data_IF_471480797341
#
_entry.id   IF_471480797341
#
_cell.length_a   1.000
_cell.length_b   1.000
_cell.length_c   1.000
_cell.angle_alpha   90.00
_cell.angle_beta   90.00
_cell.angle_gamma   90.00
#
_symmetry.space_group_name_H-M   'P 1'
#
loop_
_entity.id
_entity.type
_entity.pdbx_description
1 polymer ?
#
# COMPACT_ATOMS: atom_id res chain seq x y z
N UNK A 1 -22.50 -3.55 7.86
CA UNK A 1 -21.19 -3.19 7.86
C UNK A 1 -21.05 -1.63 7.35
N UNK A 2 -20.88 -0.14 8.49
CA UNK A 2 -20.83 0.71 7.63
C UNK A 2 -20.07 0.68 6.63
N UNK A 3 -20.25 1.32 5.65
CA UNK A 3 -19.23 1.87 5.07
C UNK A 3 -17.93 3.00 5.22
N UNK A 4 -16.98 3.50 5.13
CA UNK A 4 -15.56 4.51 5.09
C UNK A 4 -16.67 5.35 5.15
N UNK A 5 -17.49 5.79 4.08
CA UNK A 5 -18.31 7.25 3.58
C UNK A 5 -19.01 7.33 4.48
N UNK A 6 -19.63 6.16 4.85
CA UNK A 6 -21.13 6.15 5.83
C UNK A 6 -20.32 6.79 7.52
N UNK A 7 -19.47 6.36 7.78
CA UNK A 7 -19.16 6.67 8.56
C UNK A 7 -17.90 8.77 9.18
N UNK A 8 -17.64 8.52 8.11
CA UNK A 8 -17.10 9.33 8.06
C UNK A 8 -17.84 10.75 7.98
N UNK A 9 -18.94 10.83 7.07
CA UNK A 9 -20.25 11.60 7.48
C UNK A 9 -21.31 11.97 7.84
N UNK A 10 -21.45 10.22 9.14
CA UNK A 10 -22.41 10.46 10.15
C UNK A 10 -21.86 11.22 11.81
N UNK A 11 -20.21 11.12 11.38
CA UNK A 11 -19.94 10.88 12.81
C UNK A 11 -18.68 11.91 13.08
N UNK A 12 -17.80 12.58 11.32
CA UNK A 12 -16.90 13.17 11.39
C UNK A 12 -17.13 14.42 10.48
N UNK A 13 -16.28 15.46 11.00
CA UNK A 13 -16.53 17.33 10.37
C UNK A 13 -15.35 16.61 8.68
N UNK A 14 -15.13 15.80 8.44
CA UNK A 14 -14.39 15.98 7.09
C UNK A 14 -15.05 16.33 6.23
N UNK A 15 -13.96 17.07 5.38
CA UNK A 15 -14.41 17.54 4.02
C UNK A 15 -14.93 16.74 2.83
N UNK A 16 -15.36 16.60 1.67
CA UNK A 16 -15.68 16.09 0.52
C UNK A 16 -14.04 15.29 0.03
N UNK A 17 -13.36 16.29 0.08
CA UNK A 17 -12.30 15.83 -0.84
C UNK A 17 -10.89 15.03 0.50
N UNK A 18 -11.15 15.32 1.73
CA UNK A 18 -10.72 14.28 3.01
C UNK A 18 -11.61 12.86 2.80
N UNK A 19 -12.65 13.02 2.51
CA UNK A 19 -13.17 11.28 2.40
C UNK A 19 -12.68 10.73 1.26
N UNK A 20 -12.46 11.57 0.22
CA UNK A 20 -12.14 10.63 -1.29
C UNK A 20 -10.60 10.83 -0.96
N UNK A 21 -9.79 11.72 -0.57
CA UNK A 21 -8.24 11.06 0.19
C UNK A 21 -8.24 9.39 0.84
N UNK A 22 -9.19 9.12 1.98
CA UNK A 22 -9.09 8.42 2.73
C UNK A 22 -9.81 7.34 2.00
N UNK A 23 -10.48 7.44 1.20
CA UNK A 23 -11.00 6.42 0.19
C UNK A 23 -10.07 5.69 -0.21
N UNK A 24 -8.74 6.80 -1.21
CA UNK A 24 -8.06 6.30 -1.92
C UNK A 24 -7.03 5.95 -1.33
N UNK A 25 -6.69 5.97 -0.17
CA UNK A 25 -5.76 5.38 0.85
C UNK A 25 -6.59 3.77 1.49
N UNK A 26 -7.59 3.66 1.53
CA UNK A 26 -7.81 2.17 1.32
C UNK A 26 -8.24 1.81 0.04
N UNK A 27 -8.06 2.15 -0.91
CA UNK A 27 -8.04 1.40 -2.13
C UNK A 27 -6.45 1.03 -2.23
N UNK A 28 -5.66 1.24 -1.65
CA UNK A 28 -4.12 0.67 -1.92
C UNK A 28 -3.53 -0.05 -0.54
N UNK A 29 -4.25 0.15 0.80
CA UNK A 29 -3.83 -0.20 2.11
C UNK A 29 -3.38 -1.82 2.06
N UNK A 30 -4.00 -2.23 1.40
CA UNK A 30 -4.08 -4.11 1.64
C UNK A 30 -2.50 -3.90 1.25
N UNK A 31 -1.49 -3.26 0.21
CA UNK A 31 -0.90 -3.69 -0.61
C UNK A 31 0.72 -3.37 0.84
N UNK A 32 0.10 -1.95 1.54
CA UNK A 32 0.68 -1.62 2.88
C UNK A 32 0.24 -2.46 3.93
N UNK A 33 -0.91 -3.26 4.30
CA UNK A 33 -0.44 -4.66 5.15
C UNK A 33 0.05 -5.62 4.82
N UNK A 34 0.07 -5.84 3.65
CA UNK A 34 0.88 -6.83 2.84
C UNK A 34 2.54 -6.91 3.30
N UNK A 35 3.38 -5.59 3.25
CA UNK A 35 4.48 -4.92 3.36
C UNK A 35 4.91 -5.31 5.09
N UNK A 36 3.94 -4.77 5.92
CA UNK A 36 3.85 -4.35 7.23
C UNK A 36 3.76 -5.63 7.82
N UNK A 37 3.33 -7.07 7.25
CA UNK A 37 3.02 -8.01 7.99
C UNK A 37 2.19 -7.84 9.19
N UNK A 38 1.11 -6.74 9.18
CA UNK A 38 0.28 -6.69 10.39
C UNK A 38 -0.79 -6.39 10.11
N UNK A 39 -1.46 -6.23 10.91
CA UNK A 39 -2.96 -5.72 11.15
C UNK A 39 -2.83 -4.07 10.23
N UNK A 40 -4.05 -3.59 10.28
CA UNK A 40 -3.69 -2.00 9.85
C UNK A 40 -5.63 -1.08 10.21
N UNK A 41 -4.90 -0.86 11.11
CA UNK A 41 -6.54 0.05 11.66
C UNK A 41 -6.45 1.17 11.23
N UNK A 42 -7.92 1.66 10.92
CA UNK A 42 -8.00 3.77 10.54
C UNK A 42 -8.74 4.31 11.38
N UNK A 43 -8.76 4.80 12.28
CA UNK A 43 -9.11 6.18 12.92
C UNK A 43 -9.68 7.17 12.37
N UNK A 44 -10.90 7.33 12.48
CA UNK A 44 -11.30 9.32 12.23
C UNK A 44 -11.60 9.87 13.51
N UNK A 45 -11.72 10.93 13.58
CA UNK A 45 -11.75 11.59 14.62
C UNK A 45 -13.30 12.62 15.05
N UNK A 46 -13.75 11.90 15.80
CA UNK A 46 -15.22 12.70 16.06
C UNK A 46 -14.94 13.34 17.34
N UNK A 47 -15.65 14.76 16.95
CA UNK A 47 -15.28 15.73 17.87
C UNK A 47 -16.91 15.32 18.44
N UNK A 48 -16.67 15.28 19.93
CA UNK A 48 -17.64 15.85 20.88
C UNK A 48 -17.39 16.66 21.98
N UNK A 49 -18.45 16.64 22.86
CA UNK A 49 -18.65 17.70 23.63
C UNK A 49 -17.66 18.06 25.01
N UNK A 50 -16.84 16.46 24.88
CA UNK A 50 -15.52 16.05 26.07
C UNK A 50 -14.86 16.11 25.40
N UNK A 51 -14.73 16.39 24.09
CA UNK A 51 -12.90 16.47 23.71
C UNK A 51 -13.16 15.56 22.16
N UNK A 52 -12.27 15.04 21.91
CA UNK A 52 -12.20 14.35 20.50
C UNK A 52 -11.91 13.13 20.76
N UNK A 53 -12.56 11.72 20.53
CA UNK A 53 -13.13 10.78 20.52
C UNK A 53 -12.33 9.68 18.81
N UNK A 54 -12.01 8.64 19.21
CA UNK A 54 -11.56 8.30 18.04
C UNK A 54 -12.40 7.24 17.61
N UNK A 55 -12.99 7.30 16.22
CA UNK A 55 -13.86 5.90 15.79
C UNK A 55 -13.03 5.09 14.76
N UNK A 56 -12.79 3.91 15.01
CA UNK A 56 -12.28 2.68 13.90
C UNK A 56 -13.54 2.84 12.89
N UNK A 57 -12.67 3.56 11.41
CA UNK A 57 -13.75 3.77 10.19
C UNK A 57 -13.18 2.79 9.50
N UNK A 58 -12.07 2.01 9.41
CA UNK A 58 -11.92 0.87 8.51
C UNK A 58 -10.84 -0.06 9.03
N UNK A 59 -10.99 -1.85 9.19
CA UNK A 59 -9.30 -2.53 9.40
C UNK A 59 -9.34 -3.07 7.73
N UNK A 60 -8.24 -3.71 8.21
CA UNK A 60 -7.29 -4.42 7.11
C UNK A 60 -6.42 -5.55 7.51
N UNK A 61 -6.57 -6.63 7.27
CA UNK A 61 -5.52 -7.67 7.89
C UNK A 61 -4.54 -8.42 6.79
N UNK A 62 -3.26 -8.39 6.72
CA UNK A 62 -1.95 -8.62 6.19
C UNK A 62 -2.55 -9.87 6.14
N UNK A 63 -2.60 -10.42 4.66
CA UNK A 63 -2.01 -11.98 4.02
C UNK A 63 -1.32 -12.65 4.36
N UNK A 64 -0.01 -11.94 4.44
CA UNK A 64 1.13 -12.59 5.11
C UNK A 64 1.61 -12.47 6.74
N UNK A 65 0.72 -12.03 7.45
CA UNK A 65 0.98 -11.87 8.70
C UNK A 65 -0.52 -12.72 10.00
N UNK A 66 0.42 -13.12 10.81
CA UNK A 66 -0.85 -13.51 11.89
C UNK A 66 -1.84 -12.41 12.23
N UNK A 67 -2.63 -12.56 12.56
CA UNK A 67 -4.07 -11.25 12.49
C UNK A 67 -4.13 -11.29 14.00
N UNK A 68 -4.05 -10.16 14.54
CA UNK A 68 -3.75 -9.77 16.60
C UNK A 68 -5.87 -9.83 16.52
N UNK A 69 -6.56 -9.43 15.83
CA UNK A 69 -8.22 -9.01 16.05
C UNK A 69 -9.05 -10.02 14.94
N UNK A 70 -9.30 -11.13 15.47
CA UNK A 70 -10.40 -12.27 15.12
C UNK A 70 -11.56 -11.92 15.27
N UNK A 71 -12.07 -10.38 15.91
CA UNK A 71 -13.32 -9.75 15.73
C UNK A 71 -13.33 -8.59 14.90
N UNK A 72 -14.30 -7.93 13.93
CA UNK A 72 -14.07 -6.65 13.32
C UNK A 72 -14.48 -5.29 13.90
N UNK A 73 -13.71 -4.56 13.93
CA UNK A 73 -13.73 -3.49 14.95
C UNK A 73 -13.82 -1.89 14.41
N UNK A 74 -14.66 -2.39 12.81
CA UNK A 74 -15.30 -1.02 12.34
C UNK A 74 -16.20 -0.68 13.09
N UNK A 75 -16.70 0.43 13.49
CA UNK A 75 -17.69 1.27 14.11
C UNK A 75 -17.19 1.11 15.52
N UNK A 76 -16.34 0.62 16.02
CA UNK A 76 -15.99 0.83 17.39
C UNK A 76 -15.16 1.70 17.89
N UNK A 77 -14.79 2.14 19.20
CA UNK A 77 -14.40 3.57 19.77
C UNK A 77 -12.98 2.81 19.54
N UNK A 78 -12.03 3.64 19.80
CA UNK A 78 -10.48 3.60 20.15
C UNK A 78 -10.99 3.02 22.00
N UNK A 79 -9.50 2.27 22.17
CA UNK A 79 -9.61 1.88 23.86
C UNK A 79 -8.78 2.98 24.43
N UNK A 80 -8.99 3.06 25.80
CA UNK A 80 -7.65 3.98 26.58
C UNK A 80 -6.56 3.56 26.81
N UNK A 81 -6.26 2.78 26.40
CA UNK A 81 -5.10 2.26 25.95
C UNK A 81 -4.19 2.53 24.88
N UNK A 82 -5.49 2.65 23.42
CA UNK A 82 -4.83 2.86 22.05
C UNK A 82 -4.72 4.47 22.19
N UNK A 83 -5.65 5.52 22.38
CA UNK A 83 -6.12 6.47 22.31
C UNK A 83 -4.98 7.35 22.88
N UNK A 84 -4.06 7.16 23.73
CA UNK A 84 -2.76 7.92 23.95
C UNK A 84 -1.88 8.47 22.63
N UNK A 85 -1.34 7.07 21.64
CA UNK A 85 -0.94 6.95 20.77
C UNK A 85 -1.33 7.63 19.17
N UNK A 86 -2.45 7.63 19.31
CA UNK A 86 -3.32 8.10 18.37
C UNK A 86 -3.82 9.26 18.54
N UNK A 87 -4.33 9.89 19.82
CA UNK A 87 -4.50 11.05 19.51
C UNK A 87 -2.70 12.33 19.91
N UNK A 88 -1.67 11.95 20.21
CA UNK A 88 -0.38 12.11 20.00
C UNK A 88 0.41 12.31 18.93
N UNK A 89 0.14 11.32 17.86
CA UNK A 89 0.11 11.47 16.37
C UNK A 89 -0.58 11.99 15.81
N UNK A 90 -1.82 12.61 16.45
CA UNK A 90 -2.85 13.83 15.37
C UNK A 90 -2.40 14.83 15.85
N UNK A 91 -1.94 15.18 17.15
CA UNK A 91 -1.36 15.99 17.85
C UNK A 91 -0.13 16.86 17.30
N UNK A 92 0.72 16.12 17.04
CA UNK A 92 2.24 15.98 16.66
C UNK A 92 2.14 16.16 15.14
N UNK A 93 1.35 15.86 14.57
CA UNK A 93 1.56 15.12 12.89
C UNK A 93 2.81 14.36 12.63
N UNK A 94 3.59 13.71 13.58
CA UNK A 94 4.37 12.79 13.99
C UNK A 94 4.23 11.33 14.52
N UNK A 95 4.99 10.73 13.53
CA UNK A 95 4.36 9.11 13.91
C UNK A 95 4.69 8.78 15.08
N UNK A 96 3.96 8.18 16.25
CA UNK A 96 4.38 7.11 17.60
C UNK A 96 4.57 6.13 17.27
N UNK A 97 5.41 4.92 18.03
CA UNK A 97 5.50 4.08 17.94
C UNK A 97 5.37 3.80 19.99
N UNK A 98 4.96 2.88 19.91
CA UNK A 98 4.94 2.15 21.55
C UNK A 98 4.43 0.98 21.77
N UNK A 99 4.33 0.34 22.90
CA UNK A 99 3.68 -0.91 23.28
C UNK A 99 2.36 -0.59 24.13
N UNK A 100 1.05 -1.59 23.64
CA UNK A 100 0.28 -1.43 24.20
C UNK A 100 0.01 -3.03 24.77
N UNK A 101 -0.69 -3.25 25.97
CA UNK A 101 -1.29 -4.40 26.76
C UNK A 101 -2.61 -4.28 25.90
N UNK A 102 -3.18 -5.64 25.43
CA UNK A 102 -4.67 -5.57 25.20
C UNK A 102 -5.06 -6.68 26.23
N UNK A 103 -6.17 -6.42 26.55
CA UNK A 103 -6.62 -7.01 27.86
C UNK A 103 -6.86 -8.87 27.50
N UNK A 104 -7.37 -9.18 26.57
CA UNK A 104 -7.19 -10.33 25.41
C UNK A 104 -6.08 -10.85 25.13
N UNK A 105 -5.32 -10.30 25.08
CA UNK A 105 -4.08 -10.96 24.32
C UNK A 105 -2.70 -10.97 25.78
N UNK A 106 -2.62 -12.35 25.75
CA UNK A 106 -1.01 -12.14 26.61
C UNK A 106 0.32 -11.37 26.64
N UNK A 107 0.48 -11.05 25.81
CA UNK A 107 1.57 -10.50 25.11
C UNK A 107 1.31 -8.69 24.79
N UNK A 108 2.55 -8.21 24.93
CA UNK A 108 2.31 -6.99 24.29
C UNK A 108 2.47 -6.88 22.79
N UNK A 109 1.32 -6.05 22.22
CA UNK A 109 1.87 -5.44 21.16
C UNK A 109 2.73 -4.08 20.51
N UNK A 110 3.13 -4.51 20.10
CA UNK A 110 3.68 -2.90 19.33
C UNK A 110 3.06 -2.05 18.24
N UNK A 111 2.82 -1.20 18.63
CA UNK A 111 1.87 -0.09 18.19
C UNK A 111 2.74 0.70 17.43
N UNK A 112 2.46 1.20 16.21
CA UNK A 112 2.80 2.44 15.55
C UNK A 112 1.68 3.54 15.02
N UNK A 113 1.45 4.12 15.31
CA UNK A 113 0.43 5.27 14.82
C UNK A 113 0.98 6.36 13.92
N UNK A 114 0.70 6.29 12.57
CA UNK A 114 0.87 7.49 11.77
C UNK A 114 -0.01 8.19 11.42
N UNK A 115 -0.08 9.52 11.22
CA UNK A 115 -1.40 10.31 10.98
C UNK A 115 -1.26 10.28 9.74
N UNK A 116 -2.34 10.22 8.99
CA UNK A 116 -3.13 10.68 7.56
C UNK A 116 -3.03 12.23 7.22
N UNK A 117 -1.97 12.74 7.02
CA UNK A 117 -2.27 14.08 6.43
C UNK A 117 -2.97 14.48 5.38
N UNK A 118 -3.58 15.18 4.91
CA UNK A 118 -3.93 15.77 3.71
C UNK A 118 -3.99 17.38 3.70
N UNK A 119 -3.77 17.89 2.89
CA UNK A 119 -3.31 19.36 2.68
C UNK A 119 -2.75 20.11 3.91
N UNK A 120 -2.15 19.47 4.21
CA UNK A 120 -1.23 19.91 5.89
C UNK A 120 -2.23 19.47 7.21
N UNK A 121 -3.58 18.98 6.96
CA UNK A 121 -4.09 18.34 8.29
C UNK A 121 -4.24 17.42 8.76
N UNK A 122 -4.05 17.29 9.68
CA UNK A 122 -4.50 15.60 10.06
C UNK A 122 -5.55 14.95 10.00
N UNK A 123 -5.91 14.04 9.12
CA UNK A 123 -7.60 14.07 8.97
C UNK A 123 -8.31 12.50 9.45
N UNK A 124 -6.96 11.86 9.59
CA UNK A 124 -7.23 10.48 10.60
C UNK A 124 -5.67 9.92 11.01
N UNK A 125 -5.78 9.19 11.23
CA UNK A 125 -4.40 7.98 12.30
C UNK A 125 -4.61 6.35 11.52
N UNK A 126 -3.44 6.31 11.03
CA UNK A 126 -3.54 4.73 10.68
C UNK A 126 -2.71 3.99 11.70
N UNK A 127 -3.47 2.77 12.41
CA UNK A 127 -2.66 1.99 13.18
C UNK A 127 -1.86 0.85 12.75
N UNK A 128 -0.44 0.88 12.97
CA UNK A 128 0.00 -0.80 12.44
C UNK A 128 0.71 -1.58 13.69
N UNK A 129 -0.21 -2.79 14.37
CA UNK A 129 -0.16 -3.12 15.48
C UNK A 129 0.25 -4.84 15.47
N UNK A 130 1.35 -5.44 15.82
CA UNK A 130 2.60 -6.38 15.67
C UNK A 130 2.42 -6.96 16.91
N UNK A 131 2.25 -8.43 17.54
CA UNK A 131 2.82 -8.86 18.32
C UNK A 131 4.24 -9.15 18.76
N UNK A 132 5.05 -8.67 19.92
CA UNK A 132 6.31 -8.70 19.80
C UNK A 132 7.24 -9.84 20.28
N UNK A 133 6.22 -11.00 20.43
CA UNK A 133 6.79 -12.75 20.69
C UNK A 133 7.68 -12.85 19.53
N UNK A 134 7.79 -12.57 18.40
CA UNK A 134 8.48 -13.10 17.25
C UNK A 134 9.78 -12.46 17.27
N UNK A 135 10.69 -13.64 18.11
CA UNK A 135 11.83 -13.17 18.82
C UNK A 135 12.95 -13.90 17.52
N UNK A 136 12.25 -13.54 16.54
CA UNK A 136 13.23 -13.77 14.79
C UNK A 136 13.39 -12.78 14.95
N UNK A 137 14.83 -12.86 14.05
CA UNK A 137 15.70 -11.78 13.21
C UNK A 137 15.16 -11.98 12.51
N UNK A 138 14.98 -10.61 11.87
CA UNK A 138 13.98 -10.35 10.24
C UNK A 138 14.63 -10.64 9.75
N UNK A 139 14.51 -11.94 8.44
CA UNK A 139 14.98 -12.06 7.33
C UNK A 139 15.12 -10.92 6.30
N UNK A 140 15.83 -10.83 5.56
CA UNK A 140 15.88 -9.98 4.06
C UNK A 140 15.17 -9.68 3.59
N UNK A 141 13.77 -10.16 3.19
CA UNK A 141 12.47 -10.13 2.42
C UNK A 141 12.08 -9.65 3.56
N UNK A 142 11.59 -9.67 4.34
CA UNK A 142 10.88 -8.93 5.74
C UNK A 142 11.40 -7.17 6.04
N UNK A 143 12.89 -7.26 6.42
CA UNK A 143 13.82 -6.45 6.75
C UNK A 143 12.99 -5.24 5.35
N UNK A 144 12.98 -5.61 4.27
CA UNK A 144 13.27 -4.58 2.70
C UNK A 144 11.63 -4.73 2.54
N UNK A 145 10.87 -5.19 2.84
CA UNK A 145 9.43 -5.17 2.83
C UNK A 145 9.04 -3.87 4.36
N UNK A 146 9.40 -4.40 5.27
CA UNK A 146 9.31 -3.20 6.53
C UNK A 146 9.55 -2.21 5.96
N UNK A 147 10.97 -1.69 5.53
CA UNK A 147 11.64 -0.24 4.69
C UNK A 147 10.34 -0.05 4.10
N UNK A 148 9.99 -0.73 3.21
CA UNK A 148 9.11 -0.13 2.25
C UNK A 148 7.96 0.34 2.99
N UNK A 149 7.47 -0.33 3.96
CA UNK A 149 6.62 0.30 4.59
C UNK A 149 6.42 1.78 5.58
N UNK A 150 7.64 2.18 5.92
CA UNK A 150 8.05 3.33 6.75
C UNK A 150 8.34 3.97 5.71
N UNK A 151 8.79 3.69 4.51
CA UNK A 151 8.35 5.02 3.54
C UNK A 151 7.44 5.55 3.11
N UNK A 152 6.55 4.87 2.93
CA UNK A 152 4.91 4.87 2.98
C UNK A 152 4.65 5.38 4.41
N UNK A 153 4.46 4.81 5.10
CA UNK A 153 4.25 5.82 6.61
C UNK A 153 4.82 7.04 6.56
N UNK A 154 5.71 7.51 6.32
CA UNK A 154 6.15 8.72 5.67
C UNK A 154 5.50 9.32 5.49
N UNK A 155 5.16 8.80 3.46
CA UNK A 155 4.33 9.71 2.66
C UNK A 155 3.11 10.11 3.75
N UNK A 156 2.39 8.66 4.34
CA UNK A 156 1.13 9.71 4.26
C UNK A 156 1.09 10.52 5.77
N UNK A 157 2.65 10.66 6.50
CA UNK A 157 2.58 11.57 7.30
C UNK A 157 2.59 12.48 7.03
N UNK A 158 2.92 12.79 5.76
CA UNK A 158 3.96 14.09 4.51
C UNK A 158 2.62 14.31 3.56
N UNK A 159 1.54 13.49 3.99
CA UNK A 159 0.53 13.48 2.86
C UNK A 159 0.78 14.22 1.36
N UNK A 160 1.98 12.83 1.04
CA UNK A 160 2.55 12.51 -0.03
C UNK A 160 2.10 11.30 -1.23
N UNK A 161 1.18 10.70 0.18
CA UNK A 161 0.28 9.43 -0.02
C UNK A 161 -1.07 9.28 0.03
N UNK A 162 -1.86 8.84 -0.45
CA UNK A 162 -2.09 8.27 -1.93
C UNK A 162 -1.78 9.50 -2.25
N UNK A 163 -1.33 8.85 -4.11
CA UNK A 163 -0.90 9.53 -5.00
C UNK A 163 -2.36 10.57 -5.82
N UNK A 164 -2.35 12.05 -6.05
CA UNK A 164 -3.03 11.80 -6.48
C UNK A 164 -3.52 11.72 -8.03
N UNK A 165 -4.29 11.32 -8.65
CA UNK A 165 -5.05 11.21 -9.91
C UNK A 165 -5.86 9.37 -10.01
N UNK A 166 -6.37 9.22 -11.30
CA UNK A 166 -6.69 7.81 -11.18
C UNK A 166 -6.15 6.88 -10.26
N UNK A 167 -6.48 6.34 -9.57
CA UNK A 167 -6.13 4.77 -9.00
C UNK A 167 -6.52 3.84 -10.29
N UNK A 168 -5.13 4.06 -10.58
CA UNK A 168 -4.95 2.53 -11.67
C UNK A 168 -5.92 1.68 -11.37
N UNK A 169 -7.15 0.73 -12.12
CA UNK A 169 -7.84 -0.57 -11.91
C UNK A 169 -7.29 -1.68 -10.55
N UNK A 170 -7.29 -1.53 -9.64
CA UNK A 170 -6.28 -2.27 -8.87
C UNK A 170 -6.81 -3.78 -8.60
N UNK A 171 -7.97 -3.83 -9.31
CA UNK A 171 -8.21 -5.55 -10.04
C UNK A 171 -7.51 -5.86 -10.60
N UNK A 172 -6.29 -5.21 -11.51
CA UNK A 172 -5.61 -5.97 -12.56
C UNK A 172 -4.14 -5.64 -12.08
N UNK A 173 -3.22 -4.78 -10.83
CA UNK A 173 -2.28 -4.24 -10.62
C UNK A 173 -1.84 -5.98 -9.78
N UNK A 174 -0.75 -6.18 -10.17
CA UNK A 174 0.01 -7.36 -8.81
C UNK A 174 -0.30 -7.35 -7.42
N UNK A 175 -0.26 -7.93 -7.18
CA UNK A 175 0.35 -8.34 -5.21
C UNK A 175 1.52 -7.83 -5.26
N UNK A 176 1.72 -7.72 -3.58
CA UNK A 176 2.78 -7.61 -3.18
C UNK A 176 3.52 -8.93 -3.05
N UNK A 177 2.43 -10.22 -2.77
CA UNK A 177 3.35 -11.56 -3.01
C UNK A 177 3.41 -11.98 -4.22
N UNK A 178 3.14 -11.27 -5.72
CA UNK A 178 3.23 -11.87 -6.75
C UNK A 178 4.54 -11.50 -7.18
N UNK A 179 5.09 -10.51 -6.25
CA UNK A 179 6.58 -10.48 -6.43
C UNK A 179 6.95 -8.88 -6.23
N UNK A 180 8.38 -8.32 -5.70
CA UNK A 180 8.54 -7.18 -5.61
C UNK A 180 9.87 -7.15 -6.10
N UNK A 181 10.18 -5.94 -6.81
CA UNK A 181 11.22 -5.59 -7.51
C UNK A 181 11.30 -4.20 -6.47
N UNK A 182 12.69 -3.77 -6.09
CA UNK A 182 13.08 -2.54 -5.13
C UNK A 182 13.93 -1.99 -6.19
N UNK A 183 13.58 -0.60 -6.99
CA UNK A 183 15.14 -0.15 -7.99
C UNK A 183 15.46 0.85 -6.74
N UNK A 184 16.94 1.23 -6.93
CA UNK A 184 17.66 2.62 -6.48
C UNK A 184 16.95 3.46 -7.83
N UNK A 185 17.89 4.56 -7.71
CA UNK A 185 17.61 5.85 -8.52
C UNK A 185 17.82 6.09 -9.20
N UNK A 186 18.94 5.03 -10.29
CA UNK A 186 19.38 5.08 -11.41
C UNK A 186 18.26 4.15 -11.98
N UNK A 187 17.40 3.96 -11.73
CA UNK A 187 16.21 2.44 -12.06
C UNK A 187 17.16 1.33 -12.05
N UNK A 188 18.10 1.21 -11.14
CA UNK A 188 18.87 -0.06 -11.24
C UNK A 188 18.13 -1.23 -9.84
N UNK A 189 18.18 -2.35 -10.15
CA UNK A 189 17.48 -3.69 -9.19
C UNK A 189 18.23 -3.50 -7.99
N UNK A 190 17.88 -2.89 -6.68
CA UNK A 190 18.54 -3.12 -5.39
C UNK A 190 18.11 -4.39 -4.83
N UNK A 191 17.08 -4.75 -4.78
CA UNK A 191 16.25 -6.21 -4.21
C UNK A 191 15.20 -6.63 -5.44
N UNK A 192 15.37 -7.56 -5.47
CA UNK A 192 14.53 -8.35 -5.90
C UNK A 192 13.71 -9.64 -5.20
N UNK A 193 12.33 -9.70 -4.88
CA UNK A 193 12.02 -10.93 -4.08
C UNK A 193 11.97 -12.26 -4.70
N UNK A 194 12.06 -13.43 -3.95
CA UNK A 194 12.03 -14.34 -4.59
C UNK A 194 11.41 -14.95 -5.82
N UNK A 195 10.22 -14.35 -5.39
CA UNK A 195 8.20 -14.25 -6.41
C UNK A 195 8.92 -13.60 -7.56
N UNK A 196 9.71 -12.70 -7.54
CA UNK A 196 9.90 -11.63 -8.71
C UNK A 196 10.62 -11.85 -9.19
N UNK A 197 12.12 -12.75 -8.61
CA UNK A 197 12.81 -13.73 -9.84
C UNK A 197 12.50 -14.74 -9.95
N UNK A 198 10.90 -15.71 -9.28
CA UNK A 198 10.68 -16.16 -10.41
C UNK A 198 9.77 -15.95 -11.76
N UNK A 199 9.36 -15.21 -11.26
CA UNK A 199 8.27 -14.61 -12.02
C UNK A 199 9.47 -13.98 -13.72
N UNK A 200 10.53 -13.48 -13.24
CA UNK A 200 11.39 -13.07 -14.37
C UNK A 200 11.91 -13.93 -15.02
N UNK A 201 11.92 -15.00 -14.13
CA UNK A 201 12.64 -16.48 -14.72
C UNK A 201 11.64 -17.26 -15.93
N UNK A 202 10.41 -17.05 -15.56
CA UNK A 202 9.37 -17.57 -16.20
C UNK A 202 8.89 -16.63 -17.70
N UNK A 203 9.73 -15.48 -17.68
CA UNK A 203 9.41 -14.61 -18.99
C UNK A 203 10.72 -14.48 -19.61
N UNK A 204 11.70 -15.40 -19.56
CA UNK A 204 12.60 -15.92 -20.20
C UNK A 204 14.40 -15.30 -19.95
N UNK A 205 13.72 -13.85 -18.60
CA UNK A 205 15.12 -13.38 -17.86
C UNK A 205 15.36 -14.35 -16.81
N UNK A 206 16.75 -14.78 -17.11
CA UNK A 206 17.62 -15.93 -16.37
C UNK A 206 18.79 -14.99 -15.64
N UNK A 207 19.41 -13.56 -16.06
CA UNK A 207 20.07 -13.01 -15.88
C UNK A 207 19.87 -12.75 -13.64
N UNK A 208 20.97 -12.29 -13.68
CA UNK A 208 20.43 -11.86 -11.83
C UNK A 208 20.29 -10.37 -12.04
N UNK A 209 19.03 -9.53 -11.28
CA UNK A 209 18.63 -8.51 -11.62
C UNK A 209 19.09 -7.91 -10.72
N UNK A 210 19.54 -8.15 -9.80
CA UNK A 210 20.17 -7.38 -8.76
C UNK A 210 21.21 -6.58 -9.45
N UNK A 211 21.97 -4.97 -9.61
CA UNK A 211 22.11 -4.36 -9.59
C UNK A 211 22.43 -3.74 -11.78
N UNK A 212 21.31 -4.67 -11.97
CA UNK A 212 21.13 -4.36 -13.50
C UNK A 212 19.74 -3.55 -13.46
N UNK A 213 19.61 -2.33 -14.67
CA UNK A 213 18.99 -1.47 -14.77
C UNK A 213 17.32 -2.56 -15.62
N UNK A 214 16.13 -1.67 -15.21
CA UNK A 214 15.04 -1.79 -16.07
C UNK A 214 15.25 -2.19 -17.74
N UNK A 215 16.32 -1.36 -18.07
CA UNK A 215 16.04 -1.18 -19.71
C UNK A 215 17.37 -2.59 -19.82
N UNK A 216 18.36 -2.70 -19.25
CA UNK A 216 19.22 -4.09 -19.20
C UNK A 216 18.74 -5.02 -19.18
N UNK A 217 17.44 -5.24 -18.52
CA UNK A 217 16.72 -6.44 -18.59
C UNK A 217 15.65 -6.39 -19.56
N UNK A 218 15.31 -5.67 -20.41
CA UNK A 218 14.42 -5.49 -21.20
C UNK A 218 12.75 -5.29 -20.46
N UNK A 219 12.90 -5.08 -19.61
CA UNK A 219 10.91 -5.20 -18.86
C UNK A 219 11.03 -3.69 -17.88
N UNK A 220 9.82 -3.18 -18.64
CA UNK A 220 9.21 -1.93 -17.93
C UNK A 220 10.08 -0.75 -17.22
N UNK A 221 10.78 -0.63 -18.53
CA UNK A 221 11.52 0.36 -18.25
C UNK A 221 10.97 2.12 -17.86
N UNK A 222 10.13 2.18 -19.26
CA UNK A 222 9.24 3.40 -19.60
C UNK A 222 8.38 3.48 -18.67
N UNK A 223 7.82 2.53 -17.75
CA UNK A 223 6.73 2.87 -16.46
C UNK A 223 7.13 3.01 -15.50
N UNK A 224 8.43 2.56 -14.75
CA UNK A 224 8.81 3.04 -13.85
C UNK A 224 9.48 4.60 -14.09
N UNK A 225 10.10 4.56 -14.91
CA UNK A 225 10.58 5.93 -15.02
C UNK A 225 9.38 7.12 -15.00
N UNK A 226 8.23 6.70 -15.98
CA UNK A 226 7.21 7.45 -16.00
C UNK A 226 6.61 7.59 -14.75
N UNK A 227 6.16 6.51 -13.44
CA UNK A 227 6.11 6.74 -12.34
C UNK A 227 6.75 7.81 -11.44
N UNK A 228 8.19 7.81 -11.82
CA UNK A 228 9.53 8.46 -10.97
C UNK A 228 9.40 9.91 -11.40
N UNK A 229 9.00 10.09 -12.63
CA UNK A 229 9.18 11.69 -13.06
C UNK A 229 7.53 12.18 -12.53
N UNK A 230 6.24 11.86 -12.80
CA UNK A 230 5.07 12.22 -12.61
C UNK A 230 4.84 12.17 -10.93
N UNK A 231 5.25 10.99 -10.31
CA UNK A 231 4.61 10.58 -9.13
C UNK A 231 3.47 10.15 -8.92
N UNK A 232 2.98 9.24 -10.14
CA UNK A 232 1.93 8.62 -9.99
C UNK A 232 1.97 7.07 -10.12
N UNK A 233 1.24 6.30 -9.65
CA UNK A 233 1.15 4.65 -10.03
C UNK A 233 1.05 4.43 -11.40
N UNK A 234 1.54 3.89 -11.85
CA UNK A 234 1.90 3.54 -13.07
C UNK A 234 1.90 1.86 -13.25
N UNK A 235 0.66 1.07 -13.83
CA UNK A 235 0.30 0.04 -14.12
C UNK A 235 0.37 -0.08 -15.86
N UNK A 236 1.43 -1.32 -16.12
CA UNK A 236 1.70 -1.32 -17.77
C UNK A 236 1.59 -2.82 -17.99
N UNK A 237 0.72 -2.97 -18.87
CA UNK A 237 0.53 -4.28 -19.74
C UNK A 237 2.27 -4.84 -21.02
N UNK A 238 2.41 -5.88 -20.36
CA UNK A 238 3.51 -6.34 -20.90
C UNK A 238 2.95 -7.61 -21.57
N UNK A 239 2.93 -7.39 -23.17
CA UNK A 239 3.28 -8.82 -23.89
C UNK A 239 4.26 -9.03 -23.86
N UNK A 240 4.30 -10.34 -23.58
CA UNK A 240 5.55 -11.57 -23.74
C UNK A 240 5.14 -12.37 -24.34
N UNK A 241 5.57 -12.92 -25.13
CA UNK A 241 5.19 -14.57 -25.72
C UNK A 241 3.88 -15.52 -25.24
N UNK A 242 2.88 -14.69 -25.93
CA UNK A 242 1.35 -15.31 -25.43
C UNK A 242 0.80 -15.01 -24.65
N UNK A 243 1.95 -14.44 -23.42
CA UNK A 243 1.29 -14.14 -22.36
C UNK A 243 1.01 -12.93 -21.98
N UNK A 244 -0.18 -12.42 -21.29
CA UNK A 244 -0.11 -10.93 -20.86
C UNK A 244 0.23 -10.82 -19.27
N UNK A 245 0.91 -9.93 -19.26
CA UNK A 245 0.94 -9.59 -17.71
C UNK A 245 1.00 -8.44 -17.43
N UNK A 246 0.96 -7.94 -16.37
CA UNK A 246 1.38 -6.48 -15.99
C UNK A 246 1.98 -6.62 -14.60
N UNK A 247 2.67 -5.13 -14.68
CA UNK A 247 3.94 -4.79 -13.66
C UNK A 247 3.09 -3.54 -13.12
N UNK A 248 3.10 -3.15 -11.82
CA UNK A 248 2.72 -1.92 -11.27
C UNK A 248 3.97 -1.17 -10.65
N UNK A 249 4.41 -0.07 -10.98
CA UNK A 249 5.14 0.68 -10.50
C UNK A 249 5.04 1.70 -9.35
N UNK A 250 5.28 1.84 -8.17
CA UNK A 250 4.81 2.86 -7.02
C UNK A 250 6.54 3.23 -6.85
N UNK A 251 6.58 4.60 -6.57
CA UNK A 251 7.38 5.49 -6.21
C UNK A 251 7.21 5.71 -4.50
N UNK A 252 7.79 4.95 -3.77
CA UNK A 252 7.85 4.74 -2.25
C UNK A 252 8.74 5.70 -1.59
N UNK A 253 9.29 6.81 -1.82
CA UNK A 253 10.25 7.97 -1.35
C UNK A 253 9.58 8.83 -0.12
N UNK A 254 10.42 9.17 0.50
CA UNK A 254 10.28 9.44 1.82
C UNK A 254 10.49 10.56 2.02
N UNK A 255 11.44 11.41 1.24
CA UNK A 255 12.23 12.08 0.91
C UNK A 255 12.07 13.63 -0.26
N UNK A 256 10.94 13.31 -1.32
CA UNK A 256 10.43 13.99 -1.92
C UNK A 256 10.13 15.65 -1.58
N UNK A 257 9.71 15.59 -0.36
CA UNK A 257 9.52 17.16 0.15
C UNK A 257 10.83 17.84 0.29
N UNK A 258 11.82 17.60 0.26
CA UNK A 258 13.67 18.35 0.41
C UNK A 258 13.49 19.18 -1.58
N UNK A 259 13.87 20.17 -1.10
CA UNK A 259 14.10 20.89 -2.47
C UNK A 259 15.56 20.80 -3.05
N UNK A 260 16.28 19.98 -3.24
CA UNK A 260 17.69 19.54 -3.69
C UNK A 260 17.65 18.38 -4.10
N UNK A 261 18.07 18.16 -5.25
CA UNK A 261 18.75 17.01 -5.94
C UNK A 261 19.73 16.76 -5.25
N UNK A 262 20.24 15.78 -4.06
CA UNK A 262 21.65 15.21 -4.37
C UNK A 262 21.68 14.08 -3.76
N UNK A 263 21.41 12.96 -3.81
CA UNK A 263 21.19 11.77 -3.46
C UNK A 263 19.73 10.92 -4.33
N UNK A 264 20.02 10.34 -5.73
CA UNK A 264 18.83 9.35 -6.12
C UNK A 264 17.89 8.62 -5.32
N UNK A 265 16.60 8.37 -5.02
CA UNK A 265 16.10 7.93 -4.49
C UNK A 265 15.54 6.28 -4.53
N UNK A 266 15.00 5.31 -3.37
CA UNK A 266 14.64 3.92 -3.78
C UNK A 266 13.07 4.22 -4.35
N UNK A 267 12.94 2.83 -5.23
CA UNK A 267 11.14 2.45 -5.71
C UNK A 267 10.92 1.58 -5.85
N UNK A 268 9.75 1.14 -5.98
CA UNK A 268 9.09 -0.25 -5.95
C UNK A 268 8.31 -0.43 -7.00
N UNK A 269 8.85 -1.16 -7.98
CA UNK A 269 8.31 -1.92 -8.85
C UNK A 269 7.69 -3.21 -8.27
N UNK A 270 6.66 -3.74 -9.27
CA UNK A 270 5.29 -5.27 -8.55
C UNK A 270 6.48 -5.80 -9.77
N UNK A 271 6.42 -7.28 -9.85
CA UNK A 271 6.85 -8.27 -10.51
C UNK A 271 5.68 -8.82 -11.44
N UNK A 272 5.69 -9.25 -12.31
CA UNK A 272 4.40 -9.50 -13.53
C UNK A 272 3.53 -10.64 -12.75
N UNK A 273 2.30 -10.23 -12.48
CA UNK A 273 1.61 -11.59 -11.77
C UNK A 273 1.05 -12.42 -13.08
N UNK A 274 1.02 -13.79 -13.03
CA UNK A 274 0.40 -14.91 -13.56
C UNK A 274 -1.15 -14.91 -13.86
N UNK A 275 -1.44 -14.27 -12.38
CA UNK A 275 -2.88 -14.14 -12.41
C UNK A 275 -4.55 -13.79 -12.78
N UNK A 276 -4.11 -12.52 -14.27
CA UNK A 276 -4.80 -11.84 -14.61
C UNK A 276 -5.24 -12.49 -16.49
N UNK A 277 -5.70 -13.68 -16.20
CA UNK A 277 -6.44 -14.23 -17.32
C UNK A 277 -7.87 -13.66 -17.24
N UNK A 278 -8.33 -12.45 -17.69
CA UNK A 278 -9.44 -12.32 -18.04
C UNK A 278 -10.01 -13.05 -19.60
N UNK A 279 -10.59 -13.46 -19.93
CA UNK A 279 -11.29 -14.58 -20.64
C UNK A 279 -11.85 -13.38 -21.76
N UNK A 280 -11.17 -12.85 -22.60
CA UNK A 280 -11.99 -12.25 -23.37
C UNK A 280 -12.12 -13.16 -24.68
N UNK A 281 -13.21 -13.73 -24.37
CA UNK A 281 -13.98 -14.64 -25.85
C UNK A 281 -14.60 -13.41 -26.22
N UNK A 282 -13.85 -12.93 -27.16
CA UNK A 282 -14.51 -11.79 -28.24
C UNK A 282 -14.89 -13.20 -29.35
N UNK A 283 -15.97 -13.44 -29.41
CA UNK A 283 -16.40 -14.71 -29.86
C UNK A 283 -16.34 -13.30 -31.90
N UNK A 284 -15.76 -14.20 -32.98
CA UNK A 284 -15.50 -14.09 -34.19
C UNK A 284 -16.33 -15.00 -35.09
N UNK A 285 -17.89 -15.00 -34.92
CA UNK A 285 -18.17 -15.16 -35.37
C UNK A 285 -20.07 -14.71 -35.82
N UNK A 286 -20.50 -13.41 -36.19
CA UNK A 286 -21.54 -13.29 -36.83
C UNK A 286 -21.43 -12.78 -38.25
N UNK A 287 -20.54 -13.04 -39.19
CA UNK A 287 -21.07 -12.44 -40.47
C UNK A 287 -22.36 -12.62 -40.98
N UNK A 288 -23.35 -11.59 -41.38
CA UNK A 288 -24.25 -11.46 -41.54
C UNK A 288 -24.49 -12.41 -43.36
N UNK A 289 -24.92 -13.14 -42.98
CA UNK A 289 -26.03 -13.98 -44.55
C UNK A 289 -27.27 -13.56 -44.45
N UNK A 290 -27.56 -12.44 -45.49
CA UNK A 290 -28.90 -12.42 -46.21
C UNK A 290 -29.19 -13.36 -46.83
N UNK A 291 -30.54 -14.07 -46.77
CA UNK A 291 -30.74 -14.71 -47.67
C UNK A 291 -32.07 -13.98 -47.77
N UNK A 292 -32.33 -13.52 -49.37
CA UNK A 292 -33.08 -13.55 -49.87
C UNK A 292 -34.12 -15.07 -50.06
N UNK A 293 -35.71 -14.88 -50.00
CA UNK A 293 -36.56 -15.82 -50.76
C UNK A 293 -38.11 -15.49 -49.71
#
# INVERSE_FOLDING_TARGET
MPTLVELASNHTDLSEDDVAHLSALFSEWGMLADFSFADLLLYVPVVGASGTNWLTAAQVRAATGQTLYQSDLVGEYADETDRPFIAAAAQSGQIQKGEITLPYLPDPVSMTAIPVVHEGKVIAVLTREVSTVSGRRPGQLERTYLSIFDDFATMIATGLFPFAGRVADSSVAPRVGDGVIVLDSSARVRYASPNAVSALHRIGIRANAVGQSLAELGFAHDAARASFERREPVVEELDQEHARRFCACKAADSQLTRPKLQSPTPFVAFAPSPSCMRRSHANPGKTSRSSRS
#
